data_IF_916261485411
#
_entry.id   IF_916261485411
#
_cell.length_a   1.000
_cell.length_b   1.000
_cell.length_c   1.000
_cell.angle_alpha   90.00
_cell.angle_beta   90.00
_cell.angle_gamma   90.00
#
_symmetry.space_group_name_H-M   'P 1'
#
loop_
_entity.id
_entity.type
_entity.pdbx_description
1 polymer ?
#
# COMPACT_ATOMS: atom_id res chain seq x y z
N UNK A 1 4.62 10.80 14.35
CA UNK A 1 3.26 9.86 14.07
C UNK A 1 4.22 8.56 13.55
N UNK A 2 5.29 8.50 13.04
CA UNK A 2 6.35 7.22 12.63
C UNK A 2 5.43 6.01 13.72
N UNK A 3 6.36 6.32 15.07
CA UNK A 3 6.40 5.19 15.99
C UNK A 3 4.60 4.71 16.07
N UNK A 4 3.59 5.41 16.23
CA UNK A 4 1.90 4.88 15.87
C UNK A 4 1.66 3.77 14.65
N UNK A 5 2.17 4.82 13.54
CA UNK A 5 2.67 4.07 12.51
C UNK A 5 3.37 2.27 12.13
N UNK A 6 4.41 2.34 13.19
CA UNK A 6 5.50 1.17 13.04
C UNK A 6 4.61 0.39 14.04
N UNK A 7 4.03 0.44 15.20
CA UNK A 7 3.25 -0.68 16.11
C UNK A 7 1.82 -0.87 15.34
N UNK A 8 1.18 -0.21 14.34
CA UNK A 8 0.16 -0.82 13.70
C UNK A 8 0.40 -1.73 12.73
N UNK A 9 1.94 -1.59 11.69
CA UNK A 9 1.94 -2.49 10.84
C UNK A 9 1.86 -4.04 11.24
N UNK A 10 2.46 -4.65 12.21
CA UNK A 10 2.20 -5.88 12.33
C UNK A 10 0.74 -6.43 12.80
N UNK A 11 -0.43 -5.53 12.48
CA UNK A 11 -1.61 -6.14 12.61
C UNK A 11 -2.22 -6.17 11.36
N UNK A 12 -1.52 -5.44 10.05
CA UNK A 12 -2.10 -5.36 9.41
C UNK A 12 -2.07 -6.33 8.15
N UNK A 13 -2.84 -6.83 7.35
CA UNK A 13 -3.43 -7.75 6.11
C UNK A 13 -2.35 -7.70 5.31
N UNK A 14 -1.72 -8.16 4.48
CA UNK A 14 -0.56 -7.63 3.30
C UNK A 14 -1.44 -7.01 2.26
N UNK A 15 -2.77 -6.95 1.96
CA UNK A 15 -3.87 -6.38 1.22
C UNK A 15 -4.47 -4.99 1.81
N UNK A 16 -3.91 -4.45 3.30
CA UNK A 16 -4.97 -3.96 3.69
C UNK A 16 -4.39 -2.19 3.56
N UNK A 17 -5.31 -1.10 3.36
CA UNK A 17 -5.13 0.73 3.27
C UNK A 17 -4.73 1.34 4.40
N UNK A 18 -3.90 2.16 5.00
CA UNK A 18 -3.81 2.89 5.62
C UNK A 18 -3.96 4.16 5.49
N UNK A 19 -5.24 4.88 5.78
CA UNK A 19 -5.16 6.68 5.09
C UNK A 19 -4.97 7.22 6.71
N UNK A 20 -4.22 8.29 6.27
CA UNK A 20 -3.82 9.24 7.45
C UNK A 20 -4.13 10.90 7.20
N UNK A 21 -5.65 11.23 8.10
CA UNK A 21 -5.78 12.10 7.63
C UNK A 21 -5.46 13.11 8.53
N UNK A 22 -5.18 14.70 8.09
CA UNK A 22 -4.68 15.72 9.08
C UNK A 22 -5.08 16.92 8.27
N UNK A 23 -5.29 17.98 9.29
CA UNK A 23 -5.21 19.47 8.63
C UNK A 23 -4.42 19.89 7.57
N UNK A 24 -4.88 20.40 5.85
CA UNK A 24 -3.65 20.78 5.13
C UNK A 24 -3.05 21.39 5.58
N UNK A 25 -3.17 22.05 6.66
CA UNK A 25 -1.65 23.10 7.21
C UNK A 25 -0.69 21.69 7.95
N UNK A 26 -0.87 20.34 8.41
CA UNK A 26 0.26 19.70 8.84
C UNK A 26 1.27 19.07 7.65
N UNK A 27 2.33 19.08 8.38
CA UNK A 27 3.06 18.53 7.05
C UNK A 27 3.02 17.10 7.03
N UNK A 28 3.70 16.15 5.47
CA UNK A 28 3.13 14.67 5.51
C UNK A 28 3.79 14.10 6.99
N UNK A 29 3.33 12.66 7.01
CA UNK A 29 4.09 11.93 8.01
C UNK A 29 4.99 11.52 7.87
N UNK A 30 5.94 11.13 8.83
CA UNK A 30 7.07 10.12 9.01
C UNK A 30 6.81 8.68 8.51
N UNK A 31 6.59 8.25 7.54
CA UNK A 31 6.17 6.53 7.13
C UNK A 31 7.23 5.62 7.59
N UNK A 32 7.40 5.33 8.33
CA UNK A 32 8.17 4.15 8.86
C UNK A 32 8.52 2.61 7.45
N UNK A 33 9.02 2.50 7.10
CA UNK A 33 9.66 1.86 5.91
C UNK A 33 8.84 -0.03 6.17
N UNK A 34 7.89 -0.59 7.10
CA UNK A 34 6.79 -1.23 7.23
C UNK A 34 5.09 -0.56 5.60
N UNK A 35 5.48 0.33 5.79
CA UNK A 35 4.53 1.56 5.31
C UNK A 35 5.10 1.89 3.97
N UNK A 36 4.33 1.49 2.81
CA UNK A 36 4.31 2.60 1.19
C UNK A 36 3.59 3.53 1.33
N UNK A 37 3.59 4.30 0.89
CA UNK A 37 2.99 5.48 0.44
C UNK A 37 2.42 5.59 -0.82
N UNK A 38 1.53 5.80 -1.10
CA UNK A 38 1.03 5.19 -2.81
C UNK A 38 0.15 6.63 -3.12
N UNK A 39 -0.58 7.19 -2.49
CA UNK A 39 -1.44 8.69 -2.60
C UNK A 39 -1.78 9.51 -1.89
N UNK A 40 -2.13 10.67 -2.00
CA UNK A 40 -2.77 12.02 -1.78
C UNK A 40 -3.93 12.61 -2.17
N UNK A 41 -4.12 12.79 -1.77
CA UNK A 41 -5.78 13.97 -1.25
C UNK A 41 -5.54 14.93 -0.50
N UNK A 42 -6.00 16.50 -0.90
CA UNK A 42 -6.31 17.30 -0.50
C UNK A 42 -7.89 17.81 -0.89
N UNK A 43 -8.69 18.21 0.38
CA UNK A 43 -10.15 18.12 0.52
C UNK A 43 -10.17 19.75 1.38
N UNK A 44 -9.86 20.68 0.72
CA UNK A 44 -10.03 21.89 1.33
C UNK A 44 -9.18 22.13 2.88
N UNK A 45 -9.70 22.00 3.69
CA UNK A 45 -8.76 22.06 5.40
C UNK A 45 -8.16 20.74 5.47
N UNK A 46 -8.30 19.30 5.06
CA UNK A 46 -8.57 18.10 5.06
C UNK A 46 -7.11 17.78 4.17
N UNK A 47 -6.08 16.97 4.55
CA UNK A 47 -5.22 16.54 3.50
C UNK A 47 -5.11 14.80 4.11
N UNK A 48 -4.83 13.99 3.07
CA UNK A 48 -5.19 12.60 2.90
C UNK A 48 -4.30 11.85 2.48
N UNK A 49 -3.45 11.05 3.20
CA UNK A 49 -1.90 10.12 2.75
C UNK A 49 -3.04 8.63 2.47
N UNK A 50 -2.58 8.05 1.70
CA UNK A 50 -2.81 6.76 1.57
C UNK A 50 -1.13 5.68 1.28
N UNK A 51 -1.55 4.52 2.45
CA UNK A 51 -0.04 3.67 2.45
C UNK A 51 -0.64 2.41 2.50
N UNK A 52 -0.05 1.34 2.10
CA UNK A 52 0.12 0.07 2.26
C UNK A 52 1.49 -0.53 2.72
N UNK A 53 0.92 -1.46 3.43
CA UNK A 53 1.98 -2.82 4.44
C UNK A 53 3.34 -2.74 2.89
N UNK A 54 4.14 -2.36 2.74
CA UNK A 54 5.64 -2.82 2.35
C UNK A 54 5.59 -4.54 2.74
N UNK A 55 5.01 -5.49 2.22
CA UNK A 55 5.26 -6.52 2.25
C UNK A 55 6.91 -7.38 1.05
N UNK A 56 7.59 -7.80 1.34
CA UNK A 56 9.24 -8.00 0.84
C UNK A 56 8.57 -9.38 0.25
N UNK A 57 8.13 -9.92 -0.06
CA UNK A 57 7.69 -11.51 -0.53
C UNK A 57 6.32 -11.53 -0.93
N UNK A 58 5.55 -9.63 -1.36
CA UNK A 58 4.66 -10.12 -2.68
C UNK A 58 5.28 -10.52 -3.83
N UNK A 59 4.55 -11.53 -4.62
CA UNK A 59 4.52 -11.93 -5.53
C UNK A 59 4.45 -10.41 -6.73
N UNK A 60 5.93 -10.05 -7.07
CA UNK A 60 5.80 -9.02 -7.89
C UNK A 60 4.78 -9.44 -9.08
N UNK A 61 4.04 -8.22 -9.64
CA UNK A 61 2.62 -8.41 -10.71
C UNK A 61 3.30 -9.16 -11.69
N UNK A 62 4.64 -9.04 -11.77
CA UNK A 62 5.42 -9.37 -13.27
C UNK A 62 5.91 -11.14 -13.00
N UNK A 63 5.67 -11.76 -11.76
CA UNK A 63 5.69 -12.81 -11.73
C UNK A 63 4.50 -13.81 -11.42
N UNK A 64 3.12 -13.30 -11.77
CA UNK A 64 2.63 -14.40 -12.38
C UNK A 64 2.56 -14.98 -13.60
N UNK A 65 2.78 -16.20 -13.23
CA UNK A 65 2.89 -17.55 -14.50
C UNK A 65 1.61 -17.19 -15.73
N UNK A 66 1.85 -16.75 -16.68
CA UNK A 66 0.85 -16.44 -17.74
C UNK A 66 0.20 -18.01 -18.21
N UNK A 67 -0.51 -18.18 -17.35
CA UNK A 67 -1.47 -19.27 -17.61
C UNK A 67 -1.27 -19.90 -18.82
N UNK A 68 -0.75 -21.24 -19.24
CA UNK A 68 0.05 -21.89 -20.01
C UNK A 68 -1.48 -22.35 -21.11
N UNK A 69 -1.70 -21.28 -21.95
CA UNK A 69 -2.36 -21.64 -22.91
C UNK A 69 -2.42 -23.14 -23.48
N UNK A 70 -3.92 -24.15 -22.96
CA UNK A 70 -3.91 -25.48 -22.89
C UNK A 70 -3.47 -25.60 -24.87
N UNK A 71 -2.73 -26.02 -25.42
CA UNK A 71 -2.66 -26.89 -26.90
C UNK A 71 -3.99 -27.15 -27.11
N UNK A 72 -5.00 -26.52 -28.13
CA UNK A 72 -5.72 -27.57 -28.67
C UNK A 72 -5.01 -28.41 -29.71
N UNK A 73 -4.59 -28.74 -30.18
CA UNK A 73 -4.62 -29.71 -31.30
C UNK A 73 -5.68 -30.40 -31.32
N UNK A 74 -6.13 -30.38 -32.46
CA UNK A 74 -6.99 -31.10 -33.29
C UNK A 74 -7.10 -31.36 -34.73
N UNK A 75 -6.79 -32.64 -34.88
CA UNK A 75 -6.72 -32.64 -35.91
C UNK A 75 -7.89 -32.54 -37.51
#
# INVERSE_FOLDING_TARGET
>A
MSAVLAKLAPHLAPSAVVVVERSSRSPEPEWPGSLARFAEKKYGETRLWFAEPNVPDAIAGDDIPEAAEAEGQSQ
#
